data_IF_098972501027
#
_entry.id   IF_098972501027
#
_cell.length_a   1.000
_cell.length_b   1.000
_cell.length_c   1.000
_cell.angle_alpha   90.00
_cell.angle_beta   90.00
_cell.angle_gamma   90.00
#
_symmetry.space_group_name_H-M   'P 1'
#
loop_
_entity.id
_entity.type
_entity.pdbx_description
1 polymer ?
#
# COMPACT_ATOMS: atom_id res chain seq x y z
N UNK A 1 3.71 -20.91 16.79
CA UNK A 1 5.18 -20.88 15.83
C UNK A 1 6.31 -20.73 16.06
N UNK A 2 7.13 -19.73 16.85
CA UNK A 2 8.34 -19.20 17.49
C UNK A 2 8.81 -20.67 18.62
N UNK A 3 7.63 -20.53 19.66
CA UNK A 3 7.98 -21.28 20.23
C UNK A 3 8.11 -23.42 20.07
N UNK A 4 7.53 -23.35 19.21
CA UNK A 4 7.33 -24.91 18.55
C UNK A 4 8.50 -25.34 17.59
N UNK A 5 8.78 -24.16 17.42
CA UNK A 5 10.59 -23.88 16.18
C UNK A 5 11.34 -24.14 17.27
N UNK A 6 11.26 -23.30 18.46
CA UNK A 6 12.13 -23.38 19.21
C UNK A 6 12.67 -25.11 20.36
N UNK A 7 11.74 -25.62 20.24
CA UNK A 7 11.17 -26.93 21.00
C UNK A 7 12.19 -28.27 19.91
N UNK A 8 11.43 -27.44 18.75
CA UNK A 8 11.85 -28.94 17.75
C UNK A 8 13.40 -28.59 17.33
N UNK A 9 13.42 -27.34 17.09
CA UNK A 9 15.22 -27.42 17.15
C UNK A 9 15.97 -27.95 18.37
N UNK A 10 15.81 -27.53 19.62
CA UNK A 10 16.18 -27.93 20.82
C UNK A 10 16.49 -29.67 20.63
N UNK A 11 15.50 -30.58 20.51
CA UNK A 11 14.56 -31.48 20.83
C UNK A 11 15.65 -32.49 19.20
N UNK A 12 15.80 -32.01 18.01
CA UNK A 12 15.45 -32.54 16.77
C UNK A 12 17.33 -32.53 16.21
N UNK A 13 17.68 -30.84 16.29
CA UNK A 13 18.49 -30.53 15.20
C UNK A 13 19.78 -30.11 15.83
N UNK A 14 19.61 -29.68 17.20
CA UNK A 14 20.62 -29.31 18.10
C UNK A 14 20.85 -29.59 19.19
N UNK A 15 20.87 -30.70 20.07
CA UNK A 15 20.78 -31.59 21.30
C UNK A 15 22.17 -31.07 21.90
N UNK A 16 23.26 -30.87 21.54
CA UNK A 16 24.16 -29.88 22.49
C UNK A 16 24.28 -28.19 22.65
N UNK A 17 22.91 -27.79 22.09
CA UNK A 17 23.22 -26.63 21.54
C UNK A 17 23.78 -25.60 20.56
N UNK A 18 23.50 -24.49 20.27
CA UNK A 18 24.03 -23.78 19.45
C UNK A 18 25.36 -23.45 19.86
N UNK A 19 26.65 -22.98 19.07
CA UNK A 19 28.11 -22.56 19.73
C UNK A 19 27.48 -20.87 20.15
N UNK A 20 28.22 -20.54 20.95
CA UNK A 20 28.05 -19.32 21.01
C UNK A 20 26.71 -18.38 21.60
N UNK A 21 25.88 -19.46 22.10
CA UNK A 21 24.89 -19.12 22.43
C UNK A 21 24.42 -17.38 23.43
N UNK A 22 25.24 -17.35 24.24
CA UNK A 22 25.54 -16.14 25.41
C UNK A 22 25.87 -14.96 24.70
N UNK A 23 26.17 -14.77 23.35
CA UNK A 23 26.72 -13.63 22.65
C UNK A 23 25.14 -13.59 21.73
N UNK A 24 24.28 -14.51 21.19
CA UNK A 24 22.98 -14.25 20.42
C UNK A 24 22.45 -13.88 21.84
N UNK A 25 21.80 -14.41 22.90
CA UNK A 25 20.86 -13.62 23.93
C UNK A 25 21.53 -12.69 24.30
N UNK A 26 22.97 -11.86 24.63
CA UNK A 26 22.97 -10.48 25.06
C UNK A 26 22.86 -9.51 23.72
N UNK A 27 23.05 -10.36 22.26
CA UNK A 27 22.71 -9.14 21.31
C UNK A 27 21.07 -9.18 21.17
N UNK A 28 20.38 -10.26 21.37
CA UNK A 28 18.82 -10.38 21.39
C UNK A 28 18.47 -9.45 22.67
N UNK A 29 18.83 -9.59 23.67
CA UNK A 29 18.12 -8.57 25.40
C UNK A 29 18.72 -7.15 24.84
N UNK A 30 19.44 -6.69 24.11
CA UNK A 30 20.13 -5.24 23.75
C UNK A 30 19.05 -4.71 22.81
N UNK A 31 18.36 -5.38 21.65
CA UNK A 31 18.05 -5.15 20.75
C UNK A 31 16.53 -5.21 21.46
N UNK A 32 16.06 -6.12 21.89
CA UNK A 32 14.46 -5.74 22.80
C UNK A 32 14.25 -5.00 23.64
N UNK A 33 15.51 -4.78 24.14
CA UNK A 33 15.62 -3.39 25.48
C UNK A 33 15.64 -2.25 24.69
N UNK A 34 16.62 -2.56 23.58
CA UNK A 34 16.71 -0.84 22.80
C UNK A 34 15.22 -0.18 22.06
N UNK A 35 14.63 -1.43 21.47
CA UNK A 35 13.38 -1.11 20.77
C UNK A 35 11.86 -0.91 21.71
N UNK A 36 12.03 -1.54 22.88
CA UNK A 36 10.94 -1.12 24.14
C UNK A 36 11.32 0.00 24.32
N UNK A 37 12.52 0.42 24.66
CA UNK A 37 13.06 1.69 25.19
C UNK A 37 12.23 2.57 23.74
N UNK A 38 12.77 2.38 22.48
CA UNK A 38 11.95 3.52 21.82
C UNK A 38 10.63 3.87 21.33
N UNK A 39 9.74 2.58 21.50
CA UNK A 39 8.65 2.26 21.38
C UNK A 39 8.18 2.72 22.92
N UNK A 40 8.69 2.98 23.95
CA UNK A 40 8.11 3.46 25.26
C UNK A 40 8.19 5.18 24.94
N UNK A 41 9.42 5.50 24.83
CA UNK A 41 9.93 7.31 24.21
C UNK A 41 9.24 7.86 23.92
N UNK A 42 8.55 6.82 22.42
CA UNK A 42 7.45 7.66 21.26
C UNK A 42 6.60 7.78 22.01
N UNK A 43 5.92 6.71 22.65
CA UNK A 43 4.59 7.32 22.82
C UNK A 43 4.54 8.02 24.43
N UNK A 44 5.49 8.23 24.93
CA UNK A 44 5.65 9.35 26.09
C UNK A 44 5.97 10.87 25.66
N UNK A 45 6.17 10.79 24.44
CA UNK A 45 6.57 11.70 23.38
C UNK A 45 5.51 12.34 22.72
N UNK A 46 4.64 11.43 22.32
CA UNK A 46 2.95 11.37 21.28
C UNK A 46 2.01 11.78 22.18
N UNK A 47 2.39 11.18 23.34
CA UNK A 47 1.52 11.49 24.75
C UNK A 47 -0.54 11.28 24.43
N UNK A 48 -1.02 12.54 24.42
CA UNK A 48 -2.50 12.97 23.78
C UNK A 48 -2.66 12.46 22.58
N UNK A 49 -1.86 12.48 21.48
CA UNK A 49 -1.59 12.04 20.17
C UNK A 49 -1.05 10.73 20.10
N UNK A 50 -0.74 9.61 20.70
CA UNK A 50 -0.91 8.17 20.75
C UNK A 50 -1.93 7.57 20.66
N UNK A 51 -2.95 7.28 19.56
CA UNK A 51 -3.90 6.51 19.85
C UNK A 51 -3.41 4.74 19.56
N UNK A 52 -3.44 3.81 19.91
CA UNK A 52 -3.40 2.51 19.62
C UNK A 52 -4.49 1.89 18.25
N UNK A 53 -5.53 2.72 18.05
CA UNK A 53 -6.08 2.16 17.00
C UNK A 53 -6.34 3.59 16.21
N UNK A 54 -5.93 3.60 14.94
CA UNK A 54 -5.67 4.47 13.65
C UNK A 54 -7.66 5.43 14.09
N UNK A 55 -7.25 6.83 14.97
CA UNK A 55 -8.31 7.39 14.65
C UNK A 55 -8.53 8.32 13.15
N UNK A 56 -10.07 8.05 12.67
CA UNK A 56 -10.15 8.64 11.12
C UNK A 56 -10.86 10.04 11.33
N UNK A 57 -11.22 10.34 12.82
CA UNK A 57 -11.55 11.64 12.95
C UNK A 57 -10.42 12.64 13.61
N UNK A 58 -10.48 13.48 13.32
CA UNK A 58 -9.67 15.10 13.71
C UNK A 58 -10.36 15.10 15.25
N UNK A 59 -9.68 15.26 16.74
CA UNK A 59 -9.99 15.56 18.16
C UNK A 59 -8.84 16.95 18.27
N UNK A 60 -9.53 18.33 18.36
CA UNK A 60 -9.19 19.05 18.49
C UNK A 60 -7.43 19.51 19.33
N UNK A 61 -8.00 18.45 20.07
CA UNK A 61 -6.28 18.68 20.98
C UNK A 61 -5.23 17.46 19.82
N UNK A 62 -5.37 17.05 18.77
CA UNK A 62 -4.06 16.08 18.36
C UNK A 62 -3.66 17.46 17.61
N UNK A 63 -2.15 17.54 18.24
CA UNK A 63 -1.00 18.24 17.34
C UNK A 63 -0.29 17.52 16.63
N UNK A 64 0.13 17.59 15.68
CA UNK A 64 1.63 17.34 15.18
C UNK A 64 2.86 16.93 15.72
N UNK A 65 3.37 16.15 16.36
CA UNK A 65 4.14 16.10 17.46
C UNK A 65 5.58 15.91 16.18
N UNK A 66 6.63 17.02 16.31
CA UNK A 66 7.53 17.06 15.27
C UNK A 66 9.00 17.32 16.23
N UNK A 67 8.95 17.22 17.57
CA UNK A 67 10.00 17.59 18.22
C UNK A 67 10.67 16.15 18.73
N UNK A 68 11.61 16.42 19.45
CA UNK A 68 12.61 14.96 20.03
C UNK A 68 12.54 13.86 18.90
N UNK A 69 12.30 12.54 19.29
CA UNK A 69 12.87 10.89 18.31
C UNK A 69 12.17 11.20 17.15
N UNK A 70 10.54 12.12 16.96
CA UNK A 70 9.76 12.34 15.66
C UNK A 70 10.96 13.18 14.67
N UNK A 71 11.39 13.86 15.06
CA UNK A 71 12.10 14.80 13.74
C UNK A 71 13.33 13.92 13.27
N UNK A 72 13.71 12.87 13.94
CA UNK A 72 14.65 11.83 12.89
C UNK A 72 13.62 10.54 12.53
N UNK A 73 12.59 10.11 12.44
CA UNK A 73 11.78 9.23 12.31
C UNK A 73 10.38 9.78 12.16
N UNK A 74 9.67 9.63 11.05
CA UNK A 74 8.20 9.71 10.93
C UNK A 74 7.63 8.69 11.64
N UNK A 75 7.98 7.65 12.18
CA UNK A 75 6.98 6.66 12.76
C UNK A 75 7.88 5.70 13.89
N UNK A 76 8.62 6.22 14.36
CA UNK A 76 9.81 5.92 15.23
C UNK A 76 8.96 4.76 16.96
N UNK A 77 7.71 4.64 16.83
CA UNK A 77 6.81 3.65 17.62
C UNK A 77 6.94 2.43 16.77
N UNK A 78 7.08 2.19 14.99
CA UNK A 78 7.04 1.21 14.19
C UNK A 78 8.60 0.38 14.03
N UNK A 79 9.97 1.75 14.03
CA UNK A 79 10.91 1.67 14.02
C UNK A 79 10.84 0.39 15.89
N UNK A 80 10.59 1.27 16.78
CA UNK A 80 10.66 0.25 17.93
C UNK A 80 10.01 -0.89 18.09
N UNK A 81 9.08 -1.00 17.94
CA UNK A 81 8.66 -2.42 17.32
C UNK A 81 9.28 -3.52 17.04
N UNK A 82 9.75 -2.82 15.57
CA UNK A 82 10.65 -4.49 14.21
C UNK A 82 11.56 -4.32 15.11
N UNK A 83 12.55 -3.84 15.69
CA UNK A 83 13.87 -4.01 16.93
C UNK A 83 13.54 -5.21 17.56
N UNK A 84 12.65 -4.62 18.55
CA UNK A 84 12.05 -5.60 19.40
C UNK A 84 11.63 -6.91 18.97
N UNK A 85 10.68 -7.09 17.69
CA UNK A 85 10.59 -8.29 17.72
C UNK A 85 11.52 -9.21 16.74
N UNK A 86 12.51 -8.81 16.24
CA UNK A 86 14.04 -9.11 15.78
C UNK A 86 15.16 -9.96 16.76
N UNK A 87 14.37 -8.83 18.03
CA UNK A 87 15.64 -8.78 18.99
C UNK A 87 14.75 -10.68 19.74
N UNK A 88 13.37 -10.81 19.92
CA UNK A 88 12.53 -11.60 20.43
C UNK A 88 13.05 -13.19 19.75
N UNK A 89 13.43 -13.22 18.13
CA UNK A 89 13.62 -14.29 17.15
C UNK A 89 15.38 -14.53 17.36
N UNK A 90 15.82 -13.69 17.83
CA UNK A 90 17.11 -14.15 18.10
C UNK A 90 18.11 -14.51 19.66
N UNK A 91 17.41 -14.06 20.43
CA UNK A 91 17.18 -14.23 22.01
C UNK A 91 16.73 -15.86 21.74
N UNK A 92 15.68 -16.55 21.04
CA UNK A 92 15.07 -17.73 21.04
C UNK A 92 16.06 -18.35 19.65
N UNK A 93 16.93 -17.86 19.47
CA UNK A 93 17.83 -18.44 18.09
C UNK A 93 17.21 -19.16 17.35
N UNK A 94 16.15 -18.97 16.42
CA UNK A 94 15.12 -19.54 16.07
C UNK A 94 15.35 -18.59 14.68
N UNK A 95 16.00 -19.46 13.33
CA UNK A 95 16.42 -19.19 11.95
C UNK A 95 15.49 -19.01 11.28
N UNK A 96 14.49 -19.74 11.14
CA UNK A 96 13.24 -19.66 10.29
C UNK A 96 11.92 -18.72 10.94
N UNK A 97 11.43 -18.20 12.28
CA UNK A 97 10.89 -17.26 12.77
C UNK A 97 11.59 -16.40 12.61
N UNK A 98 12.62 -16.11 12.43
CA UNK A 98 13.48 -14.53 12.15
C UNK A 98 13.56 -14.09 11.36
N UNK A 99 13.28 -14.95 10.07
CA UNK A 99 13.24 -14.67 8.18
C UNK A 99 11.88 -14.55 7.89
N UNK A 100 10.81 -15.43 8.85
CA UNK A 100 9.80 -14.60 8.74
C UNK A 100 8.89 -13.62 9.20
N UNK A 101 9.92 -13.18 10.22
CA UNK A 101 9.48 -11.90 10.56
C UNK A 101 10.15 -11.01 10.59
N UNK A 102 11.58 -11.00 9.39
CA UNK A 102 11.87 -9.67 8.65
C UNK A 102 11.16 -9.81 7.69
N UNK A 103 10.56 -10.80 7.01
CA UNK A 103 9.54 -10.30 5.44
C UNK A 103 8.02 -10.11 6.00
N UNK A 104 7.71 -10.62 7.13
CA UNK A 104 6.39 -9.79 7.21
C UNK A 104 6.43 -8.54 7.87
N UNK A 105 7.90 -7.61 8.21
CA UNK A 105 7.58 -6.19 8.59
C UNK A 105 8.47 -5.81 7.16
N UNK A 106 8.95 -6.26 6.93
CA UNK A 106 9.93 -5.95 5.32
C UNK A 106 8.34 -5.50 4.21
N UNK A 107 7.22 -6.32 4.20
CA UNK A 107 6.13 -6.12 3.84
C UNK A 107 4.99 -5.36 4.10
N UNK A 108 5.23 -5.10 5.18
CA UNK A 108 4.66 -3.91 5.91
C UNK A 108 4.86 -2.69 5.38
N UNK A 109 6.01 -2.04 5.14
CA UNK A 109 7.10 -0.89 5.20
C UNK A 109 6.48 -1.17 3.17
N UNK A 110 6.91 -2.06 2.64
CA UNK A 110 6.74 -2.44 1.29
C UNK A 110 5.45 -1.38 0.38
N UNK A 111 4.34 -2.05 1.17
CA UNK A 111 2.60 -1.85 1.26
C UNK A 111 2.62 -0.50 1.35
N UNK A 112 3.22 -0.12 2.30
CA UNK A 112 2.94 1.84 2.52
C UNK A 112 3.91 2.29 1.69
N UNK A 113 4.70 2.15 1.27
CA UNK A 113 5.82 2.78 0.15
C UNK A 113 4.69 2.93 -1.16
N UNK A 114 4.55 1.85 -1.58
CA UNK A 114 3.49 1.63 -2.32
C UNK A 114 2.41 2.47 -2.75
N UNK A 115 1.97 2.52 -1.56
CA UNK A 115 0.24 3.63 -1.95
C UNK A 115 0.62 5.28 -1.63
N UNK A 116 2.13 5.27 -1.06
CA UNK A 116 2.53 6.43 -1.21
C UNK A 116 3.14 6.87 -2.89
N UNK A 117 4.00 6.03 -3.23
CA UNK A 117 4.09 6.24 -5.14
C UNK A 117 2.86 6.57 -5.63
N UNK A 118 1.81 5.43 -5.46
CA UNK A 118 1.05 5.47 -6.27
C UNK A 118 -0.25 6.45 -6.09
N UNK A 119 -0.21 7.54 -4.79
CA UNK A 119 -1.08 8.52 -4.90
C UNK A 119 -0.13 9.75 -5.22
N UNK A 120 1.60 9.69 -5.51
CA UNK A 120 2.17 10.69 -6.04
C UNK A 120 1.86 10.39 -7.61
N UNK A 121 2.08 9.43 -8.17
CA UNK A 121 1.38 8.95 -10.00
C UNK A 121 0.11 9.66 -9.94
N UNK A 122 -0.69 9.53 -9.21
CA UNK A 122 -2.17 10.22 -9.34
C UNK A 122 -2.00 11.52 -9.32
N UNK A 123 -1.41 12.12 -8.64
CA UNK A 123 -0.95 13.46 -8.27
C UNK A 123 -0.32 13.91 -9.61
N UNK A 124 0.52 13.55 -9.95
CA UNK A 124 0.97 14.22 -11.42
C UNK A 124 0.19 14.23 -12.41
N UNK A 125 -1.07 12.80 -12.77
CA UNK A 125 -1.80 12.47 -13.09
C UNK A 125 -2.96 13.95 -13.76
N UNK A 126 -3.53 14.02 -12.20
CA UNK A 126 -4.03 15.46 -12.02
C UNK A 126 -3.82 16.59 -12.06
N UNK A 127 -2.15 16.98 -12.44
CA UNK A 127 -2.02 18.07 -11.96
C UNK A 127 -1.27 18.03 -13.69
N UNK A 128 -1.45 17.37 -14.72
CA UNK A 128 -1.36 17.14 -16.10
C UNK A 128 -2.54 17.74 -16.50
N UNK A 129 -3.90 16.86 -15.69
CA UNK A 129 -4.93 17.13 -16.34
C UNK A 129 -5.30 18.72 -16.20
N UNK A 130 -4.92 19.31 -15.27
CA UNK A 130 -5.37 20.68 -15.32
C UNK A 130 -4.38 21.45 -16.22
N UNK A 131 -3.05 21.20 -15.91
CA UNK A 131 -2.06 21.49 -17.01
C UNK A 131 -2.57 22.03 -18.40
N UNK A 132 -3.51 20.71 -18.88
CA UNK A 132 -4.54 20.63 -20.33
C UNK A 132 -5.30 21.39 -20.09
N UNK A 133 -5.91 21.61 -19.45
CA UNK A 133 -7.05 22.85 -19.06
C UNK A 133 -6.56 24.39 -19.25
N UNK A 134 -5.67 24.40 -18.44
CA UNK A 134 -4.82 26.00 -18.10
C UNK A 134 -4.07 26.43 -19.72
N UNK A 135 -3.62 25.21 -20.56
CA UNK A 135 -2.94 25.82 -21.84
C UNK A 135 -4.02 26.44 -23.08
N UNK A 136 -5.16 25.58 -22.59
CA UNK A 136 -6.23 25.90 -23.50
C UNK A 136 -7.27 27.00 -23.70
N UNK A 137 -6.62 27.98 -23.11
CA UNK A 137 -7.21 29.70 -22.57
C UNK A 137 -8.88 29.11 -21.85
N UNK A 138 -7.71 28.40 -20.65
CA UNK A 138 -8.92 28.53 -19.44
C UNK A 138 -10.24 27.26 -20.06
N UNK A 139 -10.12 26.86 -20.82
CA UNK A 139 -11.23 25.43 -21.14
C UNK A 139 -11.35 24.49 -20.05
N UNK A 140 -12.54 24.22 -19.80
CA UNK A 140 -12.99 23.32 -18.74
C UNK A 140 -13.51 21.87 -19.34
N UNK A 141 -13.68 21.96 -20.38
CA UNK A 141 -13.96 20.74 -20.89
C UNK A 141 -13.25 19.55 -20.75
N UNK A 142 -11.63 19.70 -21.20
CA UNK A 142 -11.69 18.39 -20.83
C UNK A 142 -11.49 17.82 -19.35
N UNK A 143 -11.87 18.44 -18.15
CA UNK A 143 -11.94 18.37 -16.75
C UNK A 143 -13.51 16.98 -16.73
N UNK A 144 -14.05 17.01 -17.47
CA UNK A 144 -15.30 16.08 -17.94
C UNK A 144 -14.83 14.61 -17.65
N UNK A 145 -13.18 14.23 -18.03
CA UNK A 145 -12.72 13.27 -17.99
C UNK A 145 -12.34 12.08 -16.40
N UNK A 146 -12.67 13.25 -15.59
CA UNK A 146 -12.89 13.12 -13.76
C UNK A 146 -13.98 12.08 -13.62
N UNK A 147 -14.78 12.14 -14.56
CA UNK A 147 -16.31 11.72 -14.23
C UNK A 147 -16.11 10.20 -14.36
N UNK A 148 -15.03 9.61 -15.83
CA UNK A 148 -14.78 8.29 -16.08
C UNK A 148 -13.85 7.89 -14.75
N UNK A 149 -12.90 8.77 -14.53
CA UNK A 149 -12.31 8.10 -13.16
C UNK A 149 -12.67 7.65 -11.85
N UNK A 150 -14.02 8.53 -11.75
CA UNK A 150 -14.76 7.84 -10.61
C UNK A 150 -15.53 6.66 -10.84
N UNK A 151 -16.20 6.33 -12.12
CA UNK A 151 -16.76 5.54 -12.50
C UNK A 151 -16.05 4.18 -12.68
N UNK A 152 -14.58 4.13 -12.92
CA UNK A 152 -13.47 3.27 -13.27
C UNK A 152 -13.38 2.30 -11.81
N UNK A 153 -13.66 2.36 -10.57
CA UNK A 153 -13.57 1.54 -9.86
C UNK A 153 -14.64 0.62 -9.33
N UNK A 154 -15.96 1.66 -10.09
CA UNK A 154 -17.02 0.63 -9.76
C UNK A 154 -17.26 -0.78 -10.10
N UNK A 155 -17.38 -0.75 -11.71
CA UNK A 155 -16.89 -2.04 -12.36
C UNK A 155 -16.17 -3.07 -12.33
N UNK A 156 -15.25 -2.73 -11.41
CA UNK A 156 -13.40 -3.26 -10.92
C UNK A 156 -13.88 -4.29 -9.31
N UNK A 157 -14.85 -3.18 -8.92
CA UNK A 157 -15.01 -3.97 -7.49
C UNK A 157 -16.45 -5.07 -7.69
N UNK A 158 -17.27 -5.01 -8.53
CA UNK A 158 -18.25 -6.11 -9.13
C UNK A 158 -17.71 -6.74 -9.49
N UNK A 159 -16.79 -6.42 -10.50
CA UNK A 159 -16.07 -7.78 -11.21
C UNK A 159 -15.60 -8.44 -10.23
N UNK A 160 -14.90 -8.20 -9.03
CA UNK A 160 -14.18 -9.06 -8.30
C UNK A 160 -15.27 -10.03 -7.70
N UNK A 161 -16.50 -9.26 -6.83
CA UNK A 161 -17.53 -9.94 -5.73
C UNK A 161 -18.07 -11.11 -7.37
N UNK A 162 -18.14 -11.00 -8.38
CA UNK A 162 -18.58 -11.60 -9.49
C UNK A 162 -17.43 -13.37 -9.64
N UNK A 163 -16.38 -12.93 -9.72
CA UNK A 163 -15.35 -13.82 -9.39
C UNK A 163 -15.21 -14.35 -8.04
N UNK A 164 -15.15 -14.11 -6.86
CA UNK A 164 -15.26 -14.38 -5.56
C UNK A 164 -16.67 -15.17 -5.19
N UNK A 165 -17.58 -14.92 -5.54
CA UNK A 165 -19.08 -15.87 -5.49
C UNK A 165 -18.96 -17.25 -5.92
N UNK A 166 -18.23 -17.30 -7.16
CA UNK A 166 -18.29 -18.20 -8.06
C UNK A 166 -17.23 -19.64 -8.08
N UNK A 167 -17.02 -20.03 -7.02
CA UNK A 167 -15.72 -20.86 -6.91
C UNK A 167 -15.13 -21.09 -7.63
N UNK A 168 -14.20 -21.25 -8.58
CA UNK A 168 -13.25 -21.78 -9.42
C UNK A 168 -14.02 -23.13 -10.54
N UNK A 169 -15.29 -23.17 -11.24
CA UNK A 169 -15.58 -24.08 -12.20
C UNK A 169 -15.37 -23.89 -13.12
N UNK A 170 -14.13 -24.97 -13.64
CA UNK A 170 -12.74 -24.48 -14.95
C UNK A 170 -13.24 -24.52 -15.81
N UNK A 171 -14.84 -24.08 -16.36
CA UNK A 171 -15.45 -24.15 -17.78
C UNK A 171 -16.44 -23.35 -18.21
N UNK A 172 -17.00 -22.45 -16.85
CA UNK A 172 -18.30 -21.66 -17.43
C UNK A 172 -17.84 -20.40 -17.10
N UNK A 173 -18.00 -19.68 -18.53
CA UNK A 173 -17.57 -18.17 -18.66
C UNK A 173 -19.32 -17.30 -18.14
N UNK A 174 -18.67 -16.53 -16.82
CA UNK A 174 -19.31 -15.74 -15.53
C UNK A 174 -19.73 -14.82 -17.02
N UNK A 175 -21.14 -14.83 -17.03
CA UNK A 175 -21.66 -13.37 -18.09
C UNK A 175 -21.30 -12.26 -17.08
N UNK A 176 -21.94 -12.58 -15.47
CA UNK A 176 -21.27 -11.01 -15.28
C UNK A 176 -19.47 -10.29 -15.56
N UNK A 177 -18.92 -11.18 -14.71
CA UNK A 177 -17.40 -10.95 -14.90
C UNK A 177 -17.44 -10.20 -16.73
N UNK A 178 -17.46 -11.13 -17.26
CA UNK A 178 -17.14 -10.69 -18.80
C UNK A 178 -17.52 -9.29 -19.30
N UNK A 179 -19.16 -9.25 -18.59
CA UNK A 179 -19.67 -7.85 -18.62
C UNK A 179 -18.89 -6.85 -18.15
N UNK A 180 -18.48 -6.70 -16.68
CA UNK A 180 -17.16 -6.03 -16.37
C UNK A 180 -16.56 -5.79 -16.74
N UNK A 181 -15.39 -6.29 -17.18
CA UNK A 181 -14.52 -6.12 -18.24
C UNK A 181 -15.18 -5.92 -19.17
N UNK A 182 -16.10 -5.72 -19.61
CA UNK A 182 -16.31 -5.01 -21.53
C UNK A 182 -16.99 -3.74 -20.82
N UNK A 183 -17.05 -3.10 -20.08
CA UNK A 183 -17.82 -2.19 -19.28
C UNK A 183 -16.56 -1.40 -18.77
N UNK A 184 -16.14 -2.21 -18.03
CA UNK A 184 -14.47 -1.34 -17.89
C UNK A 184 -13.82 -0.61 -19.21
N UNK A 185 -13.85 -1.71 -20.34
CA UNK A 185 -12.99 -1.04 -21.34
C UNK A 185 -13.52 -0.22 -21.52
N UNK A 186 -15.05 -0.04 -21.99
CA UNK A 186 -15.54 0.78 -22.82
C UNK A 186 -15.66 2.25 -21.65
N UNK A 187 -15.36 2.01 -20.33
CA UNK A 187 -14.79 3.97 -19.69
C UNK A 187 -13.96 4.15 -19.93
N UNK A 188 -12.53 2.90 -20.00
CA UNK A 188 -11.33 3.48 -20.37
C UNK A 188 -11.54 3.92 -21.74
N UNK A 189 -11.78 2.97 -22.88
CA UNK A 189 -11.77 3.96 -24.70
C UNK A 189 -12.34 5.36 -24.37
N UNK A 190 -13.78 5.96 -23.70
CA UNK A 190 -14.36 6.96 -23.73
C UNK A 190 -13.79 7.99 -23.14
N UNK A 191 -12.44 7.42 -22.08
CA UNK A 191 -11.68 8.89 -21.44
C UNK A 191 -10.75 9.26 -22.34
N UNK A 192 -10.39 8.28 -22.86
CA UNK A 192 -9.09 9.05 -24.40
C UNK A 192 -9.96 9.10 -25.61
N UNK A 193 -11.35 8.65 -26.06
CA UNK A 193 -11.99 9.23 -27.49
C UNK A 193 -11.88 10.65 -27.07
N UNK A 194 -12.71 11.00 -25.59
CA UNK A 194 -13.07 12.70 -25.51
C UNK A 194 -12.34 13.76 -25.39
N UNK A 195 -11.26 13.32 -24.82
CA UNK A 195 -10.08 14.92 -26.18
C UNK A 195 -9.71 14.59 -27.05
N UNK A 196 -9.91 13.84 -27.92
CA UNK A 196 -9.43 13.70 -29.84
C UNK A 196 -10.85 14.12 -29.87
N UNK A 197 -12.03 13.75 -30.11
CA UNK A 197 -13.05 14.66 -30.04
C UNK A 197 -13.25 16.04 -29.91
N UNK A 198 -12.97 16.76 -28.77
CA UNK A 198 -12.96 17.88 -28.48
C UNK A 198 -11.57 18.41 -29.44
N UNK A 199 -10.54 18.25 -29.57
CA UNK A 199 -9.86 19.10 -30.57
C UNK A 199 -10.16 18.94 -31.94
N UNK A 200 -10.28 17.24 -32.54
CA UNK A 200 -11.35 17.85 -33.80
C UNK A 200 -12.71 18.95 -33.87
N UNK A 201 -13.40 19.13 -32.82
CA UNK A 201 -14.20 19.86 -32.86
C UNK A 201 -14.14 22.23 -32.61
N UNK A 202 -12.48 21.95 -32.64
CA UNK A 202 -11.52 22.87 -32.36
C UNK A 202 -11.63 23.99 -31.23
N UNK A 203 -12.41 23.18 -30.24
CA UNK A 203 -12.06 23.41 -28.43
C UNK A 203 -10.86 23.29 -27.54
N UNK A 204 -9.42 22.13 -28.09
CA UNK A 204 -8.63 22.22 -27.07
C UNK A 204 -7.22 22.50 -28.56
N UNK A 205 -6.71 23.33 -27.66
CA UNK A 205 -5.03 22.69 -28.82
C UNK A 205 -4.19 21.72 -28.84
N UNK A 206 -3.63 21.17 -29.92
CA UNK A 206 -3.13 19.54 -29.46
C UNK A 206 -1.78 19.37 -28.74
N UNK A 207 -1.48 20.32 -28.12
CA UNK A 207 -0.48 20.54 -26.87
C UNK A 207 -1.64 20.13 -25.56
N UNK A 208 -2.61 20.70 -25.57
CA UNK A 208 -3.30 20.44 -24.62
C UNK A 208 -4.16 18.99 -24.48
N UNK A 209 -4.67 18.64 -25.57
CA UNK A 209 -4.92 16.82 -25.81
C UNK A 209 -3.67 16.22 -25.44
N UNK A 210 -2.26 16.29 -25.91
CA UNK A 210 -1.01 15.36 -25.20
C UNK A 210 -1.28 15.42 -24.07
N UNK A 211 -1.53 17.00 -23.20
CA UNK A 211 -1.70 16.69 -21.98
C UNK A 211 -2.30 15.65 -21.02
N UNK A 212 -3.70 15.93 -21.56
CA UNK A 212 -4.71 15.48 -20.96
C UNK A 212 -4.61 13.58 -21.50
N UNK A 213 -4.24 13.13 -22.77
CA UNK A 213 -4.06 12.04 -22.68
C UNK A 213 -2.45 11.17 -22.15
N UNK A 214 -1.80 12.03 -21.49
CA UNK A 214 -0.55 11.51 -20.75
C UNK A 214 -0.83 11.52 -19.46
N UNK A 215 -2.03 12.78 -18.82
CA UNK A 215 -3.02 12.01 -17.57
C UNK A 215 -3.77 11.18 -17.59
N UNK A 216 -4.80 10.46 -19.00
CA UNK A 216 -5.66 9.77 -18.42
C UNK A 216 -4.02 8.07 -18.28
N UNK A 217 -3.68 8.59 -19.21
CA UNK A 217 -2.38 7.01 -19.06
C UNK A 217 -1.80 6.31 -17.67
N UNK A 218 -1.39 7.92 -17.17
CA UNK A 218 -1.03 7.57 -15.85
C UNK A 218 -2.08 7.29 -14.63
N UNK A 219 -3.19 7.63 -15.01
CA UNK A 219 -4.32 7.78 -13.96
C UNK A 219 -4.91 6.21 -14.02
N UNK A 220 -4.94 5.55 -15.48
CA UNK A 220 -5.68 4.58 -15.41
C UNK A 220 -4.47 3.25 -14.99
N UNK A 221 -3.16 3.36 -15.46
CA UNK A 221 -2.04 3.15 -14.68
C UNK A 221 -2.21 2.57 -13.55
N UNK A 222 -2.33 3.90 -12.77
CA UNK A 222 -2.19 4.03 -11.38
C UNK A 222 -3.78 2.96 -10.76
N UNK A 223 -4.43 3.46 -11.47
CA UNK A 223 -5.91 2.79 -11.10
C UNK A 223 -5.39 1.20 -11.54
N UNK A 224 -5.14 0.72 -12.41
CA UNK A 224 -5.17 -0.80 -12.94
C UNK A 224 -3.63 -1.53 -11.53
N UNK A 225 -2.44 -0.93 -11.56
CA UNK A 225 -1.91 -1.24 -10.40
C UNK A 225 -2.09 -1.17 -8.82
N UNK A 226 -2.89 0.07 -8.70
CA UNK A 226 -3.83 -0.46 -7.30
C UNK A 226 -5.01 -1.77 -6.95
N UNK A 227 -5.84 -2.07 -7.94
CA UNK A 227 -6.80 -3.16 -7.91
C UNK A 227 -5.35 -4.57 -8.47
N UNK A 228 -4.66 -4.82 -8.97
CA UNK A 228 -3.64 -5.57 -9.04
C UNK A 228 -3.19 -5.87 -7.71
N UNK A 229 -2.74 -5.03 -7.04
CA UNK A 229 -1.32 -5.13 -5.80
C UNK A 229 -2.43 -5.68 -5.04
N UNK A 230 -3.44 -4.96 -4.60
CA UNK A 230 -4.11 -5.28 -3.35
C UNK A 230 -4.96 -6.27 -3.51
N UNK A 231 -5.66 -6.72 -4.92
CA UNK A 231 -6.06 -8.53 -5.31
C UNK A 231 -4.87 -9.17 -4.59
N UNK A 232 -3.82 -9.25 -4.90
CA UNK A 232 -2.91 -10.02 -4.43
C UNK A 232 -2.92 -10.29 -3.38
N UNK A 233 -2.70 -9.43 -2.11
CA UNK A 233 -2.41 -9.51 -0.94
C UNK A 233 -3.65 -10.33 -0.47
N UNK A 234 -4.83 -10.17 -0.72
CA UNK A 234 -6.26 -10.44 -0.46
C UNK A 234 -6.19 -12.33 -1.48
N UNK A 235 -5.22 -12.39 -2.08
CA UNK A 235 -5.35 -13.72 -2.04
C UNK A 235 -4.08 -14.92 -1.51
N UNK A 236 -3.12 -13.75 -1.08
CA UNK A 236 -2.12 -14.51 -0.22
C UNK A 236 -2.36 -15.02 1.29
N UNK A 237 -3.58 -13.87 1.92
CA UNK A 237 -3.85 -14.30 3.29
C UNK A 237 -4.85 -15.35 3.25
N UNK A 238 -5.60 -16.25 1.99
CA UNK A 238 -6.20 -16.80 2.18
C UNK A 238 -5.86 -18.61 1.72
N UNK A 239 -4.55 -18.59 1.92
CA UNK A 239 -3.89 -20.00 2.33
C UNK A 239 -3.15 -19.94 3.39
#
# INVERSE_FOLDING_TARGET
MAYAEYYLEKYFLFPNGVPYYWLWIILGLCMVIGGEYLRKLSMCTAQQSFSHLIEDKPNSEHQLITHGIYQTYRHPSYVGWFWWACGTQILLANPICFILYLISTWRFFAERVTVVFLAFLAAIGFTLLILGCALSNYNWWPTFVIIFYVLCPIPLVIARQCTSSNGYSTSDTNPCSDLMWFITSAIVVSAFSLPVVLHRAGTIALGSMGFVMGANAIVFITIAVYFLTFDSDDSLLSI
#
